data_IF_538224676172
#
_entry.id   IF_538224676172
#
_cell.length_a   1.000
_cell.length_b   1.000
_cell.length_c   1.000
_cell.angle_alpha   90.00
_cell.angle_beta   90.00
_cell.angle_gamma   90.00
#
_symmetry.space_group_name_H-M   'P 1'
#
loop_
_entity.id
_entity.type
_entity.pdbx_description
1 polymer ?
#
# COMPACT_ATOMS: atom_id res chain seq x y z
N UNK A 1 12.78 31.29 27.17
CA UNK A 1 13.15 29.97 26.88
C UNK A 1 13.15 28.72 27.34
N UNK A 2 11.81 27.82 26.52
CA UNK A 2 12.15 26.67 27.38
C UNK A 2 11.19 25.76 26.14
N UNK A 3 12.25 25.18 25.50
CA UNK A 3 11.47 24.20 24.62
C UNK A 3 11.96 23.20 24.45
N UNK A 4 11.25 22.26 25.32
CA UNK A 4 11.36 20.98 26.19
C UNK A 4 9.91 19.86 26.06
N UNK A 5 9.24 19.74 25.34
CA UNK A 5 8.62 18.51 24.86
C UNK A 5 7.65 18.42 23.78
N UNK A 6 8.38 18.24 22.54
CA UNK A 6 8.25 16.96 21.32
C UNK A 6 8.03 15.86 21.83
N UNK A 7 6.84 15.49 22.55
CA UNK A 7 6.84 13.74 22.94
C UNK A 7 5.89 13.34 21.06
N UNK A 8 6.25 12.49 20.32
CA UNK A 8 5.59 12.21 20.01
C UNK A 8 4.69 10.92 20.12
N UNK A 9 3.61 12.19 19.72
CA UNK A 9 2.00 11.58 20.54
C UNK A 9 1.39 10.74 19.77
N UNK A 10 1.79 10.03 18.88
CA UNK A 10 1.57 8.41 17.92
C UNK A 10 2.50 7.63 18.67
N UNK A 11 2.65 6.62 19.19
CA UNK A 11 2.99 5.32 18.90
C UNK A 11 2.73 4.83 17.66
N UNK A 12 2.97 4.28 16.84
CA UNK A 12 2.96 3.94 15.32
C UNK A 12 2.41 2.48 15.50
N UNK A 13 0.97 2.37 15.82
CA UNK A 13 0.45 1.18 15.60
C UNK A 13 0.39 0.51 14.91
N UNK A 14 1.47 -0.35 14.68
CA UNK A 14 1.87 -1.31 13.42
C UNK A 14 0.46 -2.52 13.72
N UNK A 15 -0.25 -1.67 12.99
CA UNK A 15 -0.91 -2.83 12.81
C UNK A 15 -0.52 -4.28 12.06
N UNK A 16 -1.17 -5.11 12.84
CA UNK A 16 -0.27 -6.56 12.02
C UNK A 16 -0.33 -6.63 10.75
N UNK A 17 0.68 -6.59 9.54
CA UNK A 17 0.67 -6.65 8.02
C UNK A 17 -0.37 -8.03 7.84
N UNK A 18 -1.95 -7.87 7.69
CA UNK A 18 -2.31 -9.06 7.11
C UNK A 18 -1.97 -9.62 6.19
N UNK A 19 -2.03 -11.22 5.66
CA UNK A 19 -1.84 -11.52 4.66
C UNK A 19 -2.35 -11.32 3.84
N UNK A 20 -2.11 -11.23 2.21
CA UNK A 20 -3.25 -11.17 1.27
C UNK A 20 -4.71 -12.12 1.30
N UNK A 21 -4.16 -13.25 1.53
CA UNK A 21 -5.47 -14.63 2.09
C UNK A 21 -6.18 -14.16 3.19
N UNK A 22 -6.21 -13.39 3.94
CA UNK A 22 -6.90 -13.03 5.03
C UNK A 22 -7.42 -11.32 5.07
N UNK A 23 -6.71 -10.81 3.56
CA UNK A 23 -7.92 -9.25 3.43
C UNK A 23 -9.27 -9.90 3.56
N UNK A 24 -9.71 -9.06 4.42
CA UNK A 24 -11.61 -8.71 4.31
C UNK A 24 -11.61 -7.38 3.49
N UNK A 25 -12.54 -7.70 2.34
CA UNK A 25 -13.14 -6.30 1.74
C UNK A 25 -13.84 -5.91 2.44
N UNK A 26 -13.70 -4.27 1.81
CA UNK A 26 -14.55 -3.17 2.87
C UNK A 26 -14.16 -2.59 4.05
N UNK A 27 -13.05 -3.17 4.62
CA UNK A 27 -12.16 -2.64 5.47
C UNK A 27 -10.62 -2.04 5.11
N UNK A 28 -10.49 -1.16 6.05
CA UNK A 28 -8.70 -0.32 5.93
C UNK A 28 -7.79 -1.65 6.29
N UNK A 29 -7.12 -2.36 6.05
CA UNK A 29 -5.99 -3.19 6.38
C UNK A 29 -4.85 -3.11 6.00
N UNK A 30 -3.79 -3.24 6.66
CA UNK A 30 -2.25 -3.26 5.97
C UNK A 30 -1.70 -4.74 5.86
N UNK A 31 -1.22 -4.46 4.50
CA UNK A 31 -0.93 -5.59 3.90
C UNK A 31 0.86 -5.59 3.90
N UNK A 32 1.59 -6.50 4.40
CA UNK A 32 3.12 -6.37 3.60
C UNK A 32 3.47 -6.74 2.36
N UNK A 33 3.71 -6.32 1.35
CA UNK A 33 3.75 -7.01 0.01
C UNK A 33 5.75 -6.51 -0.24
N UNK A 34 6.06 -7.02 -0.98
CA UNK A 34 7.21 -7.20 -1.60
C UNK A 34 6.63 -6.65 -3.08
N UNK A 35 7.35 -5.35 -3.88
CA UNK A 35 6.85 -5.18 -5.15
C UNK A 35 7.90 -5.84 -6.10
N UNK A 36 7.04 -6.88 -6.81
CA UNK A 36 7.49 -7.75 -7.94
C UNK A 36 7.37 -7.26 -8.92
N UNK A 37 6.85 -6.36 -9.52
CA UNK A 37 7.26 -5.32 -10.96
C UNK A 37 7.16 -3.93 -10.52
N UNK A 38 7.36 -3.37 -11.61
CA UNK A 38 7.41 -1.57 -12.00
C UNK A 38 6.13 -1.43 -11.45
N UNK A 39 5.80 -0.31 -11.04
CA UNK A 39 4.65 0.87 -10.86
C UNK A 39 4.79 1.51 -11.97
N UNK A 40 3.49 0.69 -12.62
CA UNK A 40 2.41 1.15 -13.54
C UNK A 40 2.03 3.19 -13.69
N UNK A 41 2.31 3.80 -14.28
CA UNK A 41 1.14 5.13 -13.83
C UNK A 41 0.69 5.24 -15.13
N UNK A 42 -0.67 5.50 -14.40
CA UNK A 42 -1.73 5.71 -15.75
C UNK A 42 -2.43 7.19 -15.57
N UNK A 43 -2.32 7.98 -16.45
CA UNK A 43 -2.98 8.68 -16.17
C UNK A 43 -4.39 9.08 -16.99
N UNK A 44 -5.75 9.29 -15.82
CA UNK A 44 -6.85 8.87 -17.06
C UNK A 44 -7.97 10.36 -16.66
N UNK A 45 -8.01 10.95 -17.75
CA UNK A 45 -8.62 12.36 -17.60
C UNK A 45 -8.04 13.16 -16.74
N UNK A 46 -8.09 13.69 -15.25
CA UNK A 46 -7.30 14.49 -14.64
C UNK A 46 -6.80 13.38 -13.14
N UNK A 47 -7.03 12.11 -13.21
CA UNK A 47 -7.11 11.67 -12.55
C UNK A 47 -5.39 10.70 -12.65
N UNK A 48 -4.32 10.76 -11.63
CA UNK A 48 -3.17 9.89 -11.72
C UNK A 48 -3.70 8.27 -11.18
N UNK A 49 -3.61 7.26 -11.82
CA UNK A 49 -4.10 5.94 -11.33
C UNK A 49 -2.45 5.61 -11.29
N UNK A 50 -2.28 5.30 -10.28
CA UNK A 50 -0.62 4.47 -10.00
C UNK A 50 -1.05 2.83 -9.41
N UNK A 51 -0.53 2.03 -10.29
CA UNK A 51 -0.63 0.47 -10.27
C UNK A 51 0.44 -0.24 -9.74
N UNK A 52 0.35 -1.10 -8.83
CA UNK A 52 1.60 -1.77 -8.53
C UNK A 52 1.23 -3.47 -8.19
N UNK A 53 1.95 -4.03 -8.59
CA UNK A 53 1.85 -5.68 -8.14
C UNK A 53 2.71 -5.47 -6.63
N UNK A 54 2.32 -6.33 -6.10
CA UNK A 54 2.40 -6.48 -4.67
C UNK A 54 2.85 -8.22 -4.56
N UNK A 55 3.80 -8.46 -3.82
CA UNK A 55 3.04 -9.91 -3.61
C UNK A 55 4.07 -10.27 -2.20
N UNK A 56 2.51 -11.06 -1.40
CA UNK A 56 3.24 -11.40 0.07
C UNK A 56 4.32 -12.48 0.06
N UNK A 57 4.87 -12.60 1.44
CA UNK A 57 5.82 -13.81 1.82
C UNK A 57 5.35 -15.26 1.17
N UNK A 58 4.21 -15.60 1.30
CA UNK A 58 3.67 -16.69 1.07
C UNK A 58 3.59 -16.81 -0.33
N UNK A 59 3.57 -15.82 -0.95
CA UNK A 59 3.49 -15.97 -2.95
C UNK A 59 2.95 -15.49 -3.50
N UNK A 60 1.96 -15.05 -2.55
CA UNK A 60 -0.26 -14.84 -3.02
C UNK A 60 -0.03 -13.37 -3.70
N UNK A 61 -0.11 -12.89 -4.77
CA UNK A 61 0.14 -11.53 -5.28
C UNK A 61 -1.11 -10.87 -5.22
N UNK A 62 -0.71 -9.55 -4.88
CA UNK A 62 -2.40 -8.89 -4.84
C UNK A 62 -1.65 -7.29 -6.12
N UNK A 63 -2.91 -6.62 -6.77
CA UNK A 63 -2.73 -5.37 -7.56
C UNK A 63 -3.05 -4.43 -6.42
N UNK A 64 -1.96 -3.52 -6.67
CA UNK A 64 -2.48 -1.91 -5.46
C UNK A 64 -2.74 -1.19 -6.36
N UNK A 65 -3.83 -0.26 -6.00
CA UNK A 65 -3.83 0.92 -7.14
C UNK A 65 -4.42 2.62 -6.24
N UNK A 66 -3.72 2.82 -6.19
CA UNK A 66 -3.43 4.17 -5.54
C UNK A 66 -3.95 5.19 -6.39
N UNK A 67 -4.76 6.18 -6.09
CA UNK A 67 -5.18 7.18 -6.75
C UNK A 67 -4.30 8.92 -6.39
N UNK A 68 -4.03 9.33 -7.59
CA UNK A 68 -3.48 10.89 -7.17
C UNK A 68 -1.97 11.17 -6.74
N UNK A 69 -1.65 9.94 -6.64
CA UNK A 69 -0.23 9.35 -5.88
C UNK A 69 1.31 9.25 -6.85
N UNK A 70 1.88 9.54 -7.88
CA UNK A 70 2.29 9.41 -8.55
C UNK A 70 3.87 9.71 -8.28
N UNK A 71 4.12 10.28 -6.86
CA UNK A 71 5.74 10.29 -6.28
C UNK A 71 5.52 8.90 -5.43
N UNK A 72 4.99 7.71 -5.56
CA UNK A 72 4.71 6.15 -5.33
C UNK A 72 5.70 5.63 -6.17
N UNK A 73 5.61 5.40 -7.50
CA UNK A 73 6.56 5.33 -8.64
C UNK A 73 8.29 5.38 -8.24
N UNK A 74 8.21 6.67 -7.65
CA UNK A 74 9.90 6.65 -7.21
C UNK A 74 10.42 5.63 -5.90
N UNK A 75 9.45 5.63 -4.82
CA UNK A 75 9.67 5.08 -4.06
C UNK A 75 9.37 3.61 -3.78
N UNK A 76 8.79 3.03 -4.51
CA UNK A 76 8.17 1.42 -4.55
C UNK A 76 9.47 1.00 -5.52
N UNK A 77 10.53 0.51 -5.54
CA UNK A 77 11.81 -0.31 -5.88
C UNK A 77 11.25 -1.65 -6.54
N UNK A 78 11.10 -2.25 -7.32
CA UNK A 78 11.22 -3.73 -6.98
C UNK A 78 12.04 -4.34 -6.25
N UNK A 79 11.50 -5.45 -5.74
CA UNK A 79 12.34 -6.15 -4.66
C UNK A 79 12.12 -5.51 -3.36
N UNK A 80 12.29 -4.32 -3.16
CA UNK A 80 11.67 -3.87 -1.93
C UNK A 80 10.32 -3.97 -1.02
N UNK A 81 10.66 -5.01 0.25
CA UNK A 81 9.41 -4.95 0.96
C UNK A 81 9.05 -3.67 1.56
N UNK A 82 7.42 -3.86 1.36
CA UNK A 82 6.88 -2.37 2.36
C UNK A 82 5.62 -3.11 2.70
N UNK A 83 5.13 -2.25 3.78
CA UNK A 83 3.74 -1.97 4.59
C UNK A 83 2.58 -1.58 3.93
N UNK A 84 1.77 -1.88 3.27
CA UNK A 84 0.92 -0.92 2.52
C UNK A 84 -0.19 -0.96 2.93
N UNK A 85 -1.33 0.36 4.00
CA UNK A 85 -2.26 0.26 4.67
C UNK A 85 -3.25 0.94 3.60
N UNK A 86 -4.38 0.37 3.59
CA UNK A 86 -5.29 1.23 2.52
C UNK A 86 -6.49 0.17 2.70
N UNK A 87 -7.64 1.14 2.53
CA UNK A 87 -8.75 0.76 2.47
C UNK A 87 -9.60 -0.32 1.23
N UNK A 88 -9.66 -1.54 1.33
CA UNK A 88 -9.06 -2.80 0.66
C UNK A 88 -10.70 -2.63 -0.02
N UNK A 89 -10.64 -2.63 -1.88
CA UNK A 89 -11.52 -2.84 -2.28
C UNK A 89 -11.83 -4.25 -3.22
N UNK A 90 -12.58 -5.01 -2.92
CA UNK A 90 -12.92 -6.04 -4.32
C UNK A 90 -13.49 -5.45 -5.34
N UNK A 91 -12.81 -5.53 -6.52
CA UNK A 91 -13.40 -5.88 -7.70
C UNK A 91 -13.44 -7.16 -9.13
N UNK A 92 -14.18 -7.75 -8.58
CA UNK A 92 -14.87 -8.87 -9.52
C UNK A 92 -13.81 -9.94 -9.50
N UNK A 93 -12.49 -9.98 -9.53
CA UNK A 93 -11.57 -10.87 -9.79
C UNK A 93 -9.72 -9.81 -9.11
N UNK A 94 -9.86 -8.89 -8.96
CA UNK A 94 -8.81 -8.37 -8.41
C UNK A 94 -9.11 -7.29 -7.43
N UNK A 95 -8.38 -7.28 -6.44
CA UNK A 95 -8.05 -6.61 -4.64
C UNK A 95 -7.61 -5.11 -5.49
N UNK A 96 -7.70 -4.51 -4.70
CA UNK A 96 -7.27 -2.69 -4.69
C UNK A 96 -7.28 -1.94 -3.24
N UNK A 97 -5.75 -1.87 -2.87
CA UNK A 97 -5.55 -0.94 -2.22
C UNK A 97 -5.10 0.35 -2.57
#
# INVERSE_FOLDING_TARGET
MTFLRYYPRYYDVFEEPVLIRDLECDRTQAIKGTVVREVSVKRVRNLQVVTGYLRDERGDAIKATWFNSPYLKGKLTIGSTFIFRGFVKENYSNFSI
#
